data_IF_667843570371
#
_entry.id   IF_667843570371
#
_cell.length_a   1.000
_cell.length_b   1.000
_cell.length_c   1.000
_cell.angle_alpha   90.00
_cell.angle_beta   90.00
_cell.angle_gamma   90.00
#
_symmetry.space_group_name_H-M   'P 1'
#
loop_
_entity.id
_entity.type
_entity.pdbx_description
1 polymer ?
#
# COMPACT_ATOMS: atom_id res chain seq x y z
N UNK A 1 6.58 -10.24 3.50
CA UNK A 1 5.59 -10.03 5.05
C UNK A 1 6.64 -10.20 6.12
N UNK A 2 6.47 -8.82 7.16
CA UNK A 2 7.32 -9.02 8.18
C UNK A 2 6.62 -7.68 8.97
N UNK A 3 5.95 -9.02 10.11
CA UNK A 3 5.24 -8.07 11.26
C UNK A 3 5.99 -7.21 12.27
N UNK A 4 7.29 -7.17 12.38
CA UNK A 4 8.60 -5.82 12.51
C UNK A 4 8.18 -4.94 12.12
N UNK A 5 7.89 -4.64 9.96
CA UNK A 5 7.84 -3.54 9.42
C UNK A 5 8.58 -4.14 8.35
N UNK A 6 8.23 -3.23 7.34
CA UNK A 6 8.99 -3.11 5.79
C UNK A 6 9.42 -1.41 5.47
N UNK A 7 10.98 -1.97 5.30
CA UNK A 7 11.52 -0.56 4.64
C UNK A 7 12.15 -0.32 3.53
N UNK A 8 11.40 0.20 2.15
CA UNK A 8 12.58 0.71 1.32
C UNK A 8 12.83 1.83 1.16
N UNK A 9 14.83 1.91 1.46
CA UNK A 9 15.06 2.99 1.79
C UNK A 9 15.54 3.40 0.04
N UNK A 10 15.99 4.62 0.67
CA UNK A 10 16.67 6.03 -0.33
C UNK A 10 17.22 5.16 -1.40
N UNK A 11 17.47 5.54 -2.42
CA UNK A 11 18.10 4.39 -3.59
C UNK A 11 18.16 2.75 -3.82
N UNK A 12 16.84 2.57 -3.18
CA UNK A 12 15.83 0.85 -3.63
C UNK A 12 15.51 1.04 -4.69
N UNK A 13 15.15 -0.12 -5.44
CA UNK A 13 14.40 -0.04 -7.01
C UNK A 13 14.13 -1.79 -6.35
N UNK A 14 12.37 -1.36 -6.48
CA UNK A 14 11.74 -2.46 -7.01
C UNK A 14 10.85 -2.46 -8.09
N UNK A 15 11.30 -3.59 -8.92
CA UNK A 15 10.41 -3.47 -10.18
C UNK A 15 9.66 -5.20 -10.27
N UNK A 16 8.33 -5.39 -10.58
CA UNK A 16 7.65 -6.26 -10.39
C UNK A 16 6.37 -6.45 -11.59
N UNK A 17 5.63 -7.42 -11.64
CA UNK A 17 4.04 -7.65 -12.40
C UNK A 17 3.21 -7.05 -10.56
N UNK A 18 3.59 -7.08 -9.75
CA UNK A 18 2.89 -6.79 -8.73
C UNK A 18 3.83 -6.35 -7.22
N UNK A 19 3.57 -6.05 -6.54
CA UNK A 19 4.36 -5.48 -4.79
C UNK A 19 3.57 -5.51 -4.32
N UNK A 20 3.48 -6.23 -3.57
CA UNK A 20 2.54 -6.42 -1.74
C UNK A 20 3.38 -6.43 -0.74
N UNK A 21 3.67 -5.86 -0.08
CA UNK A 21 4.06 -5.38 1.15
C UNK A 21 3.24 -5.50 2.58
N UNK A 22 2.90 -6.47 3.10
CA UNK A 22 2.43 -6.19 4.52
C UNK A 22 3.40 -6.57 5.36
N UNK A 23 3.33 -5.33 6.61
CA UNK A 23 3.77 -5.36 7.81
C UNK A 23 3.27 -6.05 9.00
N UNK A 24 2.65 -7.12 8.34
CA UNK A 24 1.86 -8.52 9.56
C UNK A 24 2.84 -9.96 9.17
N UNK A 25 2.35 -10.70 10.20
CA UNK A 25 3.04 -11.92 10.12
C UNK A 25 1.99 -13.26 9.19
N UNK A 26 1.28 -12.64 8.50
CA UNK A 26 0.46 -13.71 7.42
C UNK A 26 -0.62 -12.21 6.43
N UNK A 27 -0.25 -13.05 5.18
CA UNK A 27 -1.28 -12.11 4.38
C UNK A 27 -2.38 -11.31 4.32
N UNK A 28 -2.87 -10.28 4.51
CA UNK A 28 -3.97 -9.48 4.80
C UNK A 28 -4.16 -9.56 6.14
N UNK A 29 -3.64 -10.20 7.17
CA UNK A 29 -3.79 -10.20 8.87
C UNK A 29 -3.27 -9.16 9.38
N UNK A 30 -3.78 -8.77 10.29
CA UNK A 30 -3.84 -7.61 11.50
C UNK A 30 -2.43 -7.33 11.28
N UNK A 31 -1.84 -5.91 10.70
CA UNK A 31 -0.28 -5.50 10.50
C UNK A 31 -0.07 -4.71 12.12
N UNK A 32 0.96 -5.30 12.25
CA UNK A 32 1.81 -5.08 13.62
C UNK A 32 2.98 -3.64 13.50
N UNK A 33 3.77 -3.67 12.04
CA UNK A 33 4.70 -3.00 11.66
C UNK A 33 4.21 -1.81 11.07
N UNK A 34 5.30 -1.28 10.68
CA UNK A 34 5.08 0.35 9.94
C UNK A 34 5.76 -0.09 8.80
N UNK A 35 5.17 0.61 7.18
CA UNK A 35 5.88 0.67 5.75
C UNK A 35 6.06 1.41 5.29
N UNK A 36 6.97 1.81 5.49
CA UNK A 36 8.14 3.17 4.81
C UNK A 36 8.99 3.04 3.09
N UNK A 37 8.28 3.85 2.22
CA UNK A 37 8.86 3.96 1.10
C UNK A 37 9.61 5.08 0.69
N UNK A 38 10.76 5.21 0.74
CA UNK A 38 11.36 6.40 -0.11
C UNK A 38 12.26 6.09 -1.20
N UNK A 39 11.89 5.00 -2.05
CA UNK A 39 12.93 4.21 -3.03
C UNK A 39 12.01 4.56 -3.80
N UNK A 40 12.10 3.60 -5.05
CA UNK A 40 11.40 3.53 -6.45
C UNK A 40 10.60 2.24 -6.45
N UNK A 41 9.09 1.70 -6.33
CA UNK A 41 8.40 1.11 -6.62
C UNK A 41 7.53 1.04 -8.10
N UNK A 42 7.58 0.01 -8.36
CA UNK A 42 7.66 -0.26 -9.78
C UNK A 42 6.63 -1.63 -10.03
N UNK A 43 5.08 -1.41 -10.30
CA UNK A 43 4.66 -2.35 -10.69
C UNK A 43 4.42 -2.16 -12.70
N UNK A 44 4.52 -3.42 -13.34
CA UNK A 44 3.91 -3.24 -14.49
C UNK A 44 3.08 -2.97 -14.69
N UNK A 45 2.94 -3.03 -16.51
CA UNK A 45 1.27 -2.16 -16.78
C UNK A 45 0.28 -3.18 -16.06
N UNK A 46 -0.89 -2.37 -15.83
CA UNK A 46 -1.66 -3.28 -15.14
C UNK A 46 -1.65 -3.75 -13.69
N UNK A 47 0.05 -4.04 -13.12
CA UNK A 47 -0.53 -3.97 -11.95
C UNK A 47 -0.70 -3.42 -10.85
N UNK A 48 -0.57 -4.44 -9.57
CA UNK A 48 -0.46 -3.71 -8.26
C UNK A 48 0.20 -3.26 -7.46
N UNK A 49 0.19 -2.47 -6.90
CA UNK A 49 1.00 -2.02 -5.66
C UNK A 49 0.21 -1.43 -3.81
N UNK A 50 0.11 -2.98 -3.33
CA UNK A 50 -0.37 -2.91 -2.06
C UNK A 50 1.13 -2.52 -1.07
N UNK A 51 0.78 -1.78 -0.34
CA UNK A 51 1.65 -1.14 0.93
C UNK A 51 0.14 -1.23 2.05
N UNK A 52 0.81 -2.30 2.99
CA UNK A 52 -0.24 -2.45 4.31
C UNK A 52 0.25 -2.60 5.64
N UNK A 53 0.27 -1.53 6.36
CA UNK A 53 1.12 -1.18 7.87
C UNK A 53 -0.29 -1.01 8.68
N UNK A 54 0.31 -0.88 10.15
CA UNK A 54 -0.33 -0.21 11.01
C UNK A 54 0.10 1.71 10.83
N UNK A 55 1.02 1.95 9.81
CA UNK A 55 1.31 3.28 9.49
C UNK A 55 2.09 3.02 8.18
N UNK A 56 1.71 3.95 6.78
CA UNK A 56 2.48 3.60 5.60
C UNK A 56 2.79 5.13 5.16
N UNK A 57 4.16 5.21 4.89
CA UNK A 57 4.71 6.32 4.63
C UNK A 57 5.28 6.15 2.77
N UNK A 58 5.32 7.16 2.27
CA UNK A 58 5.60 7.38 1.20
C UNK A 58 6.56 8.79 1.13
N UNK A 59 7.50 8.55 0.87
CA UNK A 59 8.43 9.86 0.38
C UNK A 59 9.53 9.52 -0.63
N UNK A 60 9.10 8.33 -1.03
CA UNK A 60 9.79 8.19 -2.73
C UNK A 60 8.14 7.98 -3.56
N UNK A 61 8.86 7.19 -4.36
CA UNK A 61 7.98 6.87 -5.83
C UNK A 61 7.77 5.78 -5.82
N UNK A 62 6.27 5.65 -6.33
CA UNK A 62 5.21 4.41 -6.45
C UNK A 62 4.30 4.48 -8.06
N UNK A 63 4.59 3.74 -9.14
CA UNK A 63 4.31 3.52 -10.46
C UNK A 63 3.78 2.68 -10.32
N UNK A 64 2.28 2.32 -10.81
CA UNK A 64 1.30 1.45 -11.31
C UNK A 64 0.59 1.68 -12.70
N UNK A 65 1.22 1.78 -14.03
CA UNK A 65 0.88 2.09 -14.84
C UNK A 65 -0.74 1.58 -15.65
N UNK A 66 -1.82 2.16 -15.62
CA UNK A 66 -2.78 1.49 -16.03
C UNK A 66 -3.17 0.20 -14.97
N UNK A 67 -2.54 0.30 -13.59
CA UNK A 67 -3.18 -0.51 -12.65
C UNK A 67 -3.30 0.36 -11.06
N UNK A 68 -3.39 -0.73 -10.23
CA UNK A 68 -4.00 -0.09 -8.71
C UNK A 68 -2.90 0.49 -7.71
N UNK A 69 -2.83 1.60 -6.81
CA UNK A 69 -1.92 1.46 -5.42
C UNK A 69 -3.03 1.65 -4.47
N UNK A 70 -2.91 0.47 -3.51
CA UNK A 70 -3.10 0.40 -2.56
C UNK A 70 -2.71 0.76 -1.07
N UNK A 71 -3.10 1.82 -1.00
CA UNK A 71 -2.01 2.43 0.15
C UNK A 71 -3.10 2.18 1.99
N UNK A 72 -2.38 1.41 2.96
CA UNK A 72 -3.56 0.59 3.81
C UNK A 72 -2.70 0.82 5.10
N UNK A 73 -3.12 1.99 6.22
CA UNK A 73 -2.93 1.96 7.33
C UNK A 73 -3.72 1.36 8.43
N UNK A 74 -3.64 1.10 9.63
CA UNK A 74 -4.62 0.69 10.32
C UNK A 74 -4.72 -0.26 11.12
N UNK A 75 -4.92 -0.59 12.37
CA UNK A 75 -5.14 -2.08 12.85
C UNK A 75 -6.57 -3.03 12.77
N UNK A 76 -6.72 -3.25 11.46
CA UNK A 76 -7.92 -3.79 10.97
C UNK A 76 -8.17 -3.69 9.39
N UNK A 77 -7.62 -4.49 8.45
CA UNK A 77 -7.43 -4.34 7.15
C UNK A 77 -8.09 -5.59 6.70
N UNK A 78 -9.61 -4.76 6.15
CA UNK A 78 -10.20 -5.94 5.60
C UNK A 78 -10.55 -5.41 3.92
N UNK A 79 -9.82 -6.68 3.22
CA UNK A 79 -10.02 -6.41 1.70
C UNK A 79 -11.72 -6.88 1.37
N UNK A 80 -12.14 -5.81 1.07
CA UNK A 80 -13.32 -5.97 -0.08
C UNK A 80 -13.47 -6.55 -1.29
N UNK A 81 -13.00 -7.70 -1.80
CA UNK A 81 -13.21 -7.97 -3.05
C UNK A 81 -14.22 -7.26 -3.83
N UNK A 82 -14.49 -6.76 -5.07
CA UNK A 82 -15.14 -6.03 -5.86
C UNK A 82 -15.68 -6.49 -7.30
N UNK A 83 -16.41 -6.88 -7.75
CA UNK A 83 -16.87 -8.03 -9.04
C UNK A 83 -15.63 -7.37 -10.14
N UNK A 84 -15.27 -6.72 -9.92
CA UNK A 84 -14.54 -6.08 -10.93
C UNK A 84 -13.04 -6.20 -10.36
N UNK A 85 -12.53 -6.83 -9.51
CA UNK A 85 -11.23 -7.40 -9.82
C UNK A 85 -10.40 -6.13 -8.39
N UNK A 86 -11.16 -5.26 -8.14
CA UNK A 86 -10.55 -3.94 -6.96
C UNK A 86 -10.84 -4.47 -5.51
N UNK A 87 -9.77 -4.23 -4.90
CA UNK A 87 -9.33 -5.07 -4.08
C UNK A 87 -9.46 -3.12 -2.98
N UNK A 88 -10.88 -3.26 -2.18
CA UNK A 88 -10.76 -2.32 -1.21
C UNK A 88 -10.46 -2.30 -0.04
N UNK A 89 -9.69 -1.95 0.61
CA UNK A 89 -9.84 -2.26 1.77
C UNK A 89 -10.54 -1.22 2.72
N UNK A 90 -11.42 -1.18 3.64
CA UNK A 90 -11.72 -0.52 4.68
C UNK A 90 -10.92 -0.87 5.88
N UNK A 91 -10.35 0.67 6.39
CA UNK A 91 -9.64 0.63 7.62
C UNK A 91 -11.21 1.13 8.68
N UNK A 92 -11.11 0.08 9.62
CA UNK A 92 -11.83 0.69 10.83
C UNK A 92 -10.91 1.81 11.84
N UNK A 93 -12.14 3.22 11.87
CA UNK A 93 -11.31 4.22 12.52
C UNK A 93 -11.29 3.60 14.06
N UNK A 94 -10.02 3.98 14.40
CA UNK A 94 -9.19 4.24 15.83
C UNK A 94 -8.43 5.51 15.55
N UNK A 95 -8.10 6.28 16.17
CA UNK A 95 -6.91 7.50 16.24
C UNK A 95 -5.72 7.70 14.99
N UNK A 96 -5.29 5.99 14.61
CA UNK A 96 -3.88 5.86 14.09
C UNK A 96 -3.85 5.42 12.99
N UNK A 97 -4.68 5.21 12.65
CA UNK A 97 -4.51 4.74 10.91
C UNK A 97 -3.85 6.43 9.36
N UNK A 98 -2.71 6.26 9.89
CA UNK A 98 -1.93 7.62 9.19
C UNK A 98 -0.98 6.40 7.94
N UNK A 99 -1.76 7.55 6.72
CA UNK A 99 -0.74 7.58 5.81
C UNK A 99 -0.13 8.77 5.79
N UNK A 100 0.84 9.02 4.80
CA UNK A 100 1.48 10.15 4.42
C UNK A 100 2.08 9.89 3.56
N UNK A 101 2.34 10.53 2.42
CA UNK A 101 2.57 10.72 1.09
C UNK A 101 3.19 12.33 0.63
N UNK A 102 4.54 12.25 0.81
CA UNK A 102 5.34 13.35 0.37
C UNK A 102 6.01 13.29 -1.54
N UNK A 103 6.26 11.88 -1.91
CA UNK A 103 6.60 11.90 -3.38
C UNK A 103 4.90 11.37 -4.10
N UNK A 104 5.26 10.94 -5.09
CA UNK A 104 4.93 10.93 -6.08
C UNK A 104 4.13 9.73 -6.42
N UNK A 105 2.44 9.38 -6.54
CA UNK A 105 1.63 8.29 -6.60
C UNK A 105 0.99 8.54 -7.98
N UNK A 106 1.66 7.58 -8.76
CA UNK A 106 1.06 7.54 -9.96
C UNK A 106 0.20 5.93 -10.39
N UNK A 107 -1.06 6.09 -10.62
CA UNK A 107 -1.85 5.31 -10.98
C UNK A 107 -3.17 5.76 -11.67
N UNK A 108 -4.13 4.77 -12.45
CA UNK A 108 -5.11 5.09 -13.40
C UNK A 108 -6.53 5.16 -12.42
N UNK A 109 -6.64 5.87 -11.68
CA UNK A 109 -7.76 6.20 -10.60
C UNK A 109 -9.26 5.71 -11.04
N UNK A 110 -9.61 4.39 -10.99
CA UNK A 110 -11.44 4.49 -11.27
C UNK A 110 -11.44 4.24 -10.25
N UNK A 111 -12.53 5.56 -9.34
CA UNK A 111 -13.24 6.25 -8.94
C UNK A 111 -12.79 6.18 -6.67
N UNK A 112 -12.27 7.44 -7.58
CA UNK A 112 -12.16 8.60 -5.93
C UNK A 112 -13.05 8.21 -4.98
N UNK A 113 -12.28 7.58 -3.42
CA UNK A 113 -12.72 7.70 -2.27
C UNK A 113 -11.45 7.46 -1.47
N UNK A 114 -11.03 8.91 -1.36
CA UNK A 114 -9.83 9.27 0.18
C UNK A 114 -11.04 8.94 1.32
N UNK A 115 -11.00 8.02 2.03
CA UNK A 115 -11.77 7.86 3.43
C UNK A 115 -11.67 9.20 3.94
N UNK A 116 -12.09 10.23 4.50
CA UNK A 116 -12.47 10.66 5.51
C UNK A 116 -12.85 10.41 6.96
#
# INVERSE_FOLDING_TARGET
>A
MNPNGLIFGSGSVVSASGVMAFASATPWGKPTGTVTNAGVLTATDNGTVALVGTSVSNSGTISAPGGEVILAAGSTVTPIVTDGGLLRLCCHRRAEARWTTRGIVSAETLNGKTGT
#
